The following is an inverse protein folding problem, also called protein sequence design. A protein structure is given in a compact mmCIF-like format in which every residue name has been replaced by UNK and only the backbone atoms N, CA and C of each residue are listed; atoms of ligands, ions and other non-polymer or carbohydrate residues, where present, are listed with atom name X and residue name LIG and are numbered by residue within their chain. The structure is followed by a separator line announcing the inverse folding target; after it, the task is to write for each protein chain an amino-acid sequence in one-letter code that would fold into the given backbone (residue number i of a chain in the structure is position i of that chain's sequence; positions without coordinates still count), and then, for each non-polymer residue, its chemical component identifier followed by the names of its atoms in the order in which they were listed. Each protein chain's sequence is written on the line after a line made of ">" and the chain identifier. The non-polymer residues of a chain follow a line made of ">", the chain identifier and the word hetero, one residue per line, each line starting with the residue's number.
data_IF_751862064333
#
_entry.id   IF_751862064333
#
_cell.length_a   1.000
_cell.length_b   1.000
_cell.length_c   1.000
_cell.angle_alpha   90.00
_cell.angle_beta   90.00
_cell.angle_gamma   90.00
#
_symmetry.space_group_name_H-M   'P 1'
#
loop_
_entity.id
_entity.type
_entity.pdbx_description
1 polymer ?
#
# COMPACT_ATOMS: atom_id res chain seq x y z
N UNK A 1 -7.45 1.61 10.72
CA UNK A 1 -8.83 2.24 10.90
C UNK A 1 -9.26 3.34 9.21
N UNK A 2 -8.25 3.86 8.39
CA UNK A 2 -8.46 4.46 7.29
C UNK A 2 -8.98 3.52 6.29
N UNK A 3 -8.27 1.99 5.94
CA UNK A 3 -8.47 1.17 5.63
C UNK A 3 -10.33 0.80 5.52
N UNK A 4 -10.99 0.64 6.75
CA UNK A 4 -12.08 0.21 6.80
C UNK A 4 -13.08 1.32 6.51
N UNK A 5 -12.58 2.38 6.97
CA UNK A 5 -13.23 4.16 6.57
C UNK A 5 -13.14 4.25 4.60
N UNK A 6 -12.26 3.28 3.50
CA UNK A 6 -12.08 3.11 2.71
C UNK A 6 -13.14 2.13 2.18
N UNK A 7 -13.09 1.18 2.45
CA UNK A 7 -13.98 0.12 2.28
C UNK A 7 -15.73 0.46 2.95
N UNK A 8 -16.28 0.87 3.24
CA UNK A 8 -17.11 1.19 4.01
C UNK A 8 -17.95 2.50 2.74
N UNK A 9 -17.14 3.32 2.08
CA UNK A 9 -17.38 4.31 1.47
C UNK A 9 -17.21 3.41 -0.01
N UNK A 10 -16.69 2.13 -0.17
CA UNK A 10 -16.27 1.64 -1.79
C UNK A 10 -17.72 1.28 -1.74
N UNK A 11 -18.57 0.10 -0.72
CA UNK A 11 -19.36 -0.43 -0.52
C UNK A 11 -20.17 0.77 -0.33
N UNK A 12 -20.66 0.96 -0.14
CA UNK A 12 -22.11 2.56 -0.43
C UNK A 12 -21.73 2.63 -2.20
N UNK A 13 -20.79 3.42 -2.52
CA UNK A 13 -21.07 3.53 -4.09
C UNK A 13 -21.15 2.11 -4.72
N UNK A 14 -21.07 1.37 -4.43
CA UNK A 14 -21.25 -0.16 -5.24
C UNK A 14 -22.75 -0.22 -4.92
N UNK A 15 -23.34 0.04 -3.86
CA UNK A 15 -24.82 -0.46 -3.52
C UNK A 15 -25.94 0.65 -3.96
N UNK A 16 -25.07 2.22 -4.18
CA UNK A 16 -25.77 2.90 -5.14
C UNK A 16 -25.88 2.82 -6.51
N UNK A 17 -24.68 2.05 -7.25
CA UNK A 17 -24.81 1.81 -8.33
C UNK A 17 -25.25 0.42 -8.96
N UNK A 18 -25.62 -0.04 -8.29
CA UNK A 18 -26.83 -1.51 -8.45
C UNK A 18 -28.11 -1.31 -7.58
N UNK A 19 -28.09 0.37 -7.46
CA UNK A 19 -29.94 0.27 -6.71
C UNK A 19 -31.07 -0.19 -7.28
N UNK A 20 -30.69 0.21 -8.85
CA UNK A 20 -31.82 0.28 -9.87
C UNK A 20 -31.58 -1.24 -10.68
N UNK A 21 -31.44 -2.13 -10.81
CA UNK A 21 -31.04 -3.81 -11.17
C UNK A 21 -32.17 -4.49 -10.37
N UNK A 22 -32.34 -5.19 -11.31
CA UNK A 22 -33.15 -6.58 -11.14
C UNK A 22 -32.88 -7.00 -9.60
N UNK A 23 -31.46 -7.59 -10.02
CA UNK A 23 -30.82 -8.07 -8.48
C UNK A 23 -29.53 -7.01 -7.97
N UNK A 24 -29.68 -6.22 -7.27
CA UNK A 24 -28.89 -5.18 -6.57
C UNK A 24 -27.74 -6.11 -6.04
N UNK A 25 -28.09 -7.19 -5.24
CA UNK A 25 -27.13 -7.93 -4.74
C UNK A 25 -25.49 -9.15 -5.48
N UNK A 26 -26.85 -9.14 -7.05
CA UNK A 26 -25.60 -10.18 -7.47
C UNK A 26 -24.78 -9.59 -8.15
N UNK A 27 -24.11 -10.04 -8.04
CA UNK A 27 -21.93 -9.77 -8.50
C UNK A 27 -21.81 -8.69 -7.09
N UNK A 28 -22.45 -8.24 -6.50
CA UNK A 28 -21.61 -7.01 -5.46
C UNK A 28 -20.47 -7.54 -4.88
N UNK A 29 -20.18 -8.88 -4.05
CA UNK A 29 -19.43 -9.44 -3.46
C UNK A 29 -18.16 -9.33 -4.12
N UNK A 30 -18.10 -10.09 -5.23
CA UNK A 30 -17.00 -9.97 -6.28
C UNK A 30 -16.33 -9.03 -6.57
N UNK A 31 -17.33 -7.82 -6.88
CA UNK A 31 -16.60 -6.85 -7.28
C UNK A 31 -15.77 -5.74 -5.65
N UNK A 32 -16.61 -5.64 -4.72
CA UNK A 32 -16.46 -5.50 -3.70
C UNK A 32 -15.17 -6.05 -3.55
N UNK A 33 -14.84 -7.24 -3.48
CA UNK A 33 -13.61 -7.93 -3.06
C UNK A 33 -12.29 -7.22 -4.24
N UNK A 34 -12.70 -7.12 -5.20
CA UNK A 34 -11.90 -7.05 -6.25
C UNK A 34 -11.45 -5.51 -6.10
N UNK A 35 -12.25 -4.50 -5.98
CA UNK A 35 -11.53 -3.44 -5.77
C UNK A 35 -10.96 -3.19 -4.03
N UNK A 36 -11.67 -3.78 -3.01
CA UNK A 36 -11.05 -4.03 -1.55
C UNK A 36 -9.24 -3.56 -2.09
N UNK A 37 -9.51 -5.61 -2.32
CA UNK A 37 -7.79 -5.49 -2.56
C UNK A 37 -7.14 -4.47 -3.31
N UNK A 38 -7.28 -4.03 -3.75
CA UNK A 38 -6.46 -2.83 -4.66
C UNK A 38 -6.47 -1.58 -3.40
N UNK A 39 -7.34 -1.29 -2.28
CA UNK A 39 -7.12 -0.45 -1.22
C UNK A 39 -6.38 -1.05 -0.16
N UNK A 40 -6.16 -2.14 0.44
CA UNK A 40 -5.71 -2.98 0.87
C UNK A 40 -4.04 -3.27 0.73
N UNK A 41 -3.90 -3.19 -0.78
CA UNK A 41 -2.43 -3.82 -1.49
C UNK A 41 -1.90 -3.01 -0.53
N UNK A 42 -1.75 -1.58 -0.41
CA UNK A 42 -0.53 -0.23 -0.19
C UNK A 42 -0.14 -0.52 1.72
N UNK A 43 -1.43 -0.76 2.72
CA UNK A 43 -0.88 -0.88 3.34
C UNK A 43 -0.76 -2.42 3.96
N UNK A 44 -1.02 -3.33 3.57
CA UNK A 44 -0.30 -4.48 3.78
C UNK A 44 1.00 -4.77 3.02
N UNK A 45 1.40 -4.23 1.74
CA UNK A 45 2.58 -4.36 1.69
C UNK A 45 3.92 -3.38 2.14
N UNK A 46 3.16 -2.29 2.64
CA UNK A 46 4.97 -1.49 3.43
C UNK A 46 4.52 -2.55 5.17
N UNK A 47 3.43 -3.03 5.54
CA UNK A 47 3.42 -3.74 6.76
C UNK A 47 3.69 -5.03 6.59
N UNK A 48 3.10 -5.88 6.31
CA UNK A 48 3.53 -7.43 6.26
C UNK A 48 4.58 -7.92 5.33
N UNK A 49 4.98 -7.08 4.41
CA UNK A 49 6.40 -7.51 3.44
C UNK A 49 7.73 -7.86 4.36
N UNK A 50 7.92 -6.79 5.73
CA UNK A 50 9.00 -6.61 6.51
C UNK A 50 8.90 -7.74 7.30
N UNK A 51 7.93 -8.44 7.58
CA UNK A 51 7.87 -10.13 8.56
C UNK A 51 8.10 -10.78 7.49
N UNK A 52 8.50 -11.07 6.41
CA UNK A 52 8.82 -12.25 5.77
C UNK A 52 10.44 -12.23 6.17
N UNK A 53 11.32 -11.10 6.48
CA UNK A 53 12.58 -11.11 6.94
C UNK A 53 13.17 -12.58 7.64
N UNK A 54 11.89 -12.37 8.65
CA UNK A 54 12.22 -13.22 9.61
C UNK A 54 12.01 -15.14 8.97
N UNK A 55 12.84 -15.61 9.77
CA UNK A 55 12.72 -17.03 9.00
C UNK A 55 11.74 -18.19 8.81
N UNK A 56 11.27 -17.89 10.30
CA UNK A 56 9.99 -18.78 10.81
C UNK A 56 8.41 -18.37 10.69
N UNK A 57 8.31 -16.60 9.58
CA UNK A 57 7.17 -16.09 9.03
C UNK A 57 6.68 -17.18 8.17
N UNK A 58 5.79 -17.86 8.54
CA UNK A 58 5.00 -18.58 7.15
C UNK A 58 4.62 -17.37 6.04
N UNK A 59 4.54 -17.93 4.69
CA UNK A 59 4.57 -17.34 3.43
C UNK A 59 5.42 -17.28 2.22
N UNK A 60 4.97 -17.08 1.57
CA UNK A 60 5.73 -16.91 -0.33
C UNK A 60 6.63 -15.84 0.19
N UNK A 61 7.81 -16.21 -0.50
CA UNK A 61 8.75 -15.09 -0.23
C UNK A 61 8.99 -14.69 -1.72
N UNK A 62 8.59 -13.27 -2.52
CA UNK A 62 8.98 -12.77 -3.41
C UNK A 62 10.51 -12.96 -4.11
N UNK A 63 10.55 -13.15 -4.88
CA UNK A 63 11.80 -13.46 -5.91
C UNK A 63 12.87 -12.21 -5.44
N UNK A 64 12.17 -10.79 -5.25
CA UNK A 64 12.51 -9.33 -5.00
C UNK A 64 12.68 -8.93 -3.81
N UNK A 65 12.26 -9.70 -2.61
CA UNK A 65 11.90 -9.85 -1.29
C UNK A 65 12.92 -8.64 -0.83
N UNK A 66 14.46 -9.26 -0.67
CA UNK A 66 15.32 -8.57 0.17
C UNK A 66 15.79 -6.87 -0.82
N UNK A 67 15.60 -7.37 -2.73
CA UNK A 67 15.12 -5.19 -2.42
C UNK A 67 14.20 -4.33 -2.22
N UNK A 68 13.07 -5.51 -1.99
CA UNK A 68 11.92 -4.67 -0.89
C UNK A 68 12.16 -4.02 0.19
N UNK A 69 13.07 -4.37 1.44
CA UNK A 69 13.57 -4.73 2.19
C UNK A 69 14.26 -3.34 2.25
N UNK A 70 15.21 -3.80 1.64
CA UNK A 70 16.75 -2.93 1.32
C UNK A 70 15.64 -1.28 1.11
N UNK A 71 14.55 -1.12 -0.39
CA UNK A 71 14.48 0.03 -0.52
C UNK A 71 13.26 0.40 0.55
N UNK A 72 12.71 -0.30 1.57
CA UNK A 72 12.12 0.31 2.19
C UNK A 72 12.60 0.98 3.74
N UNK A 73 13.62 -0.02 3.87
CA UNK A 73 14.46 0.79 5.33
C UNK A 73 15.27 2.05 4.64
N UNK A 74 15.78 2.43 3.60
CA UNK A 74 16.36 3.54 2.89
C UNK A 74 15.45 4.59 3.02
N UNK A 75 13.88 4.07 2.29
CA UNK A 75 12.95 5.29 2.46
C UNK A 75 12.76 5.33 3.81
N UNK A 76 12.68 5.14 5.16
CA UNK A 76 12.46 5.27 6.40
C UNK A 76 13.47 6.16 6.54
N UNK A 77 14.80 6.01 6.64
CA UNK A 77 15.98 6.45 7.21
C UNK A 77 15.87 8.11 6.19
N UNK A 78 15.58 8.13 4.96
CA UNK A 78 15.46 9.26 4.31
C UNK A 78 14.28 10.09 4.55
N UNK A 79 13.06 9.65 5.45
CA UNK A 79 11.91 10.35 5.52
C UNK A 79 12.08 10.64 7.14
N UNK A 80 13.05 10.35 7.98
CA UNK A 80 13.82 10.63 8.65
C UNK A 80 14.47 12.04 8.60
N UNK A 81 15.22 12.07 7.99
CA UNK A 81 15.94 13.52 7.12
C UNK A 81 15.41 14.62 6.44
N UNK A 82 14.42 14.09 5.42
CA UNK A 82 13.93 14.82 4.37
C UNK A 82 12.36 15.32 5.20
N UNK A 83 11.93 16.47 5.46
CA UNK A 83 10.47 16.91 5.89
C UNK A 83 9.29 16.43 4.40
N UNK A 84 9.42 16.52 3.32
CA UNK A 84 8.96 16.63 2.16
C UNK A 84 8.77 15.03 1.70
N UNK A 85 9.81 13.70 1.89
CA UNK A 85 9.59 12.45 2.10
C UNK A 85 8.72 12.02 3.07
N UNK A 86 9.15 12.64 4.15
CA UNK A 86 8.45 11.91 5.70
C UNK A 86 6.85 12.81 5.35
N UNK A 87 6.42 13.26 4.94
CA UNK A 87 5.28 13.94 4.85
C UNK A 87 4.65 13.27 3.52
N UNK A 88 5.41 12.96 2.51
CA UNK A 88 4.56 12.20 1.36
C UNK A 88 4.76 10.64 2.04
N UNK A 89 5.72 10.07 2.48
CA UNK A 89 5.24 8.45 3.14
C UNK A 89 3.95 8.55 4.26
N UNK A 90 3.91 9.57 4.95
CA UNK A 90 2.69 9.35 5.87
C UNK A 90 1.53 9.80 5.16
N UNK A 91 1.59 10.39 4.08
CA UNK A 91 0.37 10.32 3.20
C UNK A 91 -0.18 9.37 2.64
N UNK A 92 0.83 8.74 1.90
CA UNK A 92 0.60 7.02 1.75
C UNK A 92 0.28 5.84 2.33
N UNK A 93 0.80 6.11 4.16
CA UNK A 93 0.65 5.41 4.95
C UNK A 93 -1.02 5.57 5.41
N UNK A 94 -1.47 7.00 5.52
CA UNK A 94 -2.27 7.22 5.70
C UNK A 94 -4.12 6.82 4.96
N UNK A 95 -3.16 6.68 3.33
CA UNK A 95 -4.09 6.47 2.36
C UNK A 95 -4.81 7.43 1.68
N UNK A 96 -3.92 8.61 2.09
CA UNK A 96 -4.18 10.02 1.07
C UNK A 96 -3.59 10.28 0.23
N UNK A 97 -2.50 9.24 -0.45
CA UNK A 97 -1.99 8.93 -1.92
C UNK A 97 -2.00 7.49 -1.88
N UNK A 98 -1.56 6.80 -3.11
CA UNK A 98 -1.56 6.02 -3.79
C UNK A 98 0.15 5.42 -3.79
N UNK A 99 0.08 4.24 -3.44
CA UNK A 99 1.84 3.90 -3.06
C UNK A 99 2.95 3.89 -4.00
N UNK A 100 2.02 4.52 -5.72
CA UNK A 100 2.99 4.33 -6.57
C UNK A 100 3.72 5.79 -6.73
N UNK A 101 2.98 6.74 -5.96
CA UNK A 101 3.92 8.08 -5.50
C UNK A 101 5.14 7.40 -5.11
N UNK A 102 5.77 6.63 -4.51
CA UNK A 102 6.36 6.04 -3.17
C UNK A 102 7.76 5.59 -4.91
N UNK A 103 7.36 5.06 -5.85
CA UNK A 103 8.09 4.99 -6.85
C UNK A 103 8.22 5.53 -8.03
N UNK A 104 8.25 7.17 -7.65
CA UNK A 104 8.86 7.95 -8.73
C UNK A 104 10.16 7.97 -8.63
N UNK A 105 10.33 8.10 -9.77
CA UNK A 105 12.00 7.74 -9.91
C UNK A 105 13.13 8.73 -9.24
N UNK A 106 12.89 9.89 -9.21
CA UNK A 106 13.50 11.09 -8.27
C UNK A 106 13.88 10.32 -6.87
N UNK A 107 12.95 10.05 -6.59
CA UNK A 107 12.59 9.41 -4.64
C UNK A 107 13.30 8.06 -5.27
N UNK A 108 13.17 7.41 -6.16
CA UNK A 108 13.92 6.10 -5.90
C UNK A 108 15.51 6.58 -6.31
N UNK A 109 15.83 7.21 -6.92
CA UNK A 109 17.12 7.42 -6.82
C UNK A 109 17.80 8.02 -5.61
N UNK A 110 16.78 9.08 -4.63
CA UNK A 110 17.25 9.72 -3.78
C UNK A 110 17.51 8.68 -1.98
N UNK A 111 16.39 7.49 -2.88
CA UNK A 111 16.58 5.92 -1.62
C UNK A 111 17.84 5.22 -2.06
N UNK A 112 18.33 5.37 -3.07
CA UNK A 112 19.10 4.21 -3.41
C UNK A 112 20.64 4.71 -3.19
N UNK A 113 20.57 6.20 -2.93
CA UNK A 113 21.77 7.01 -2.50
C UNK A 113 21.95 7.11 -1.30
N UNK A 114 20.55 6.99 -0.45
CA UNK A 114 20.58 6.76 0.86
C UNK A 114 21.14 5.58 1.62
N UNK A 115 20.51 4.25 0.92
CA UNK A 115 21.47 2.87 1.56
C UNK A 115 22.92 2.53 1.08
N UNK A 116 23.18 3.42 -0.12
CA UNK A 116 25.02 3.67 -0.06
C UNK A 116 25.92 4.06 0.92
N UNK A 117 24.83 5.02 1.54
CA UNK A 117 25.88 5.72 2.67
C UNK A 117 25.73 4.98 3.74
N UNK A 118 24.85 4.08 3.93
CA UNK A 118 24.92 2.76 5.13
C UNK A 118 26.10 1.96 5.56
#
# INVERSE_FOLDING_TARGET
>A
MSVAAQEARLLQELLERCAANPDPLGGLAPAFFAQSATLIETPWGLAATPDLAHPKTEGERPEDLDQALEFTEGLFQLAAEDPAVHKLLFEVLHLLKPQDVLRDPDLVERVKAMVAQA
#
